data_IF_876644799003
#
_entry.id   IF_876644799003
#
_cell.length_a   1.000
_cell.length_b   1.000
_cell.length_c   1.000
_cell.angle_alpha   90.00
_cell.angle_beta   90.00
_cell.angle_gamma   90.00
#
_symmetry.space_group_name_H-M   'P 1'
#
loop_
_entity.id
_entity.type
_entity.pdbx_description
1 polymer ?
#
# COMPACT_ATOMS: atom_id res chain seq x y z
N UNK A 1 -88.18 -57.48 -1.45
CA UNK A 1 -88.01 -56.20 -1.60
C UNK A 1 -87.18 -55.62 -0.67
N UNK A 2 -85.23 -55.18 -0.87
CA UNK A 2 -84.56 -55.44 0.16
C UNK A 2 -84.23 -53.89 -0.61
N UNK A 3 -84.09 -52.42 0.42
CA UNK A 3 -83.35 -52.02 -0.33
C UNK A 3 -81.70 -51.68 0.40
N UNK A 4 -80.95 -51.50 -0.10
CA UNK A 4 -79.53 -51.14 0.73
C UNK A 4 -78.88 -49.92 0.43
N UNK A 5 -78.80 -49.49 1.75
CA UNK A 5 -78.43 -48.11 1.78
C UNK A 5 -76.68 -48.15 1.80
N UNK A 6 -76.37 -47.21 1.18
CA UNK A 6 -74.88 -46.97 0.78
C UNK A 6 -74.28 -45.88 1.68
N UNK A 7 -73.49 -45.64 2.29
CA UNK A 7 -73.12 -44.95 3.13
C UNK A 7 -71.95 -44.57 2.37
N UNK A 8 -71.81 -43.04 1.93
CA UNK A 8 -70.82 -41.87 1.50
C UNK A 8 -69.97 -41.91 2.73
N UNK A 9 -68.75 -42.34 2.86
CA UNK A 9 -67.83 -41.52 3.51
C UNK A 9 -67.04 -40.45 3.30
N UNK A 10 -67.12 -39.40 3.88
CA UNK A 10 -66.46 -38.02 3.34
C UNK A 10 -65.32 -37.77 4.35
N UNK A 11 -64.05 -37.93 3.24
CA UNK A 11 -62.65 -37.64 3.91
C UNK A 11 -62.09 -36.69 3.79
N UNK A 12 -62.15 -36.18 5.11
CA UNK A 12 -61.47 -34.40 5.48
C UNK A 12 -60.46 -34.60 5.33
N UNK A 13 -59.36 -33.78 4.02
CA UNK A 13 -58.65 -33.79 4.00
C UNK A 13 -57.93 -32.21 4.86
N UNK A 14 -56.94 -32.25 6.22
CA UNK A 14 -56.40 -31.13 6.96
C UNK A 14 -55.91 -30.46 5.94
N UNK A 15 -55.79 -29.23 5.71
CA UNK A 15 -54.11 -28.56 4.89
C UNK A 15 -53.04 -28.65 6.04
N UNK A 16 -51.70 -29.08 5.67
CA UNK A 16 -50.93 -29.13 6.61
C UNK A 16 -49.97 -27.29 5.87
N UNK A 17 -50.26 -26.33 7.26
CA UNK A 17 -49.86 -25.38 6.75
C UNK A 17 -47.72 -25.50 7.34
N UNK A 18 -47.29 -25.32 6.25
CA UNK A 18 -46.29 -25.38 6.59
C UNK A 18 -45.43 -24.46 6.98
N UNK A 19 -44.85 -24.44 7.90
CA UNK A 19 -43.98 -22.62 8.58
C UNK A 19 -42.81 -22.77 7.74
N UNK A 20 -42.98 -21.80 6.53
CA UNK A 20 -42.23 -21.16 6.34
C UNK A 20 -40.94 -20.83 7.01
N UNK A 21 -39.71 -21.05 7.44
CA UNK A 21 -38.81 -20.63 8.25
C UNK A 21 -38.34 -19.36 7.14
N UNK A 22 -38.19 -18.00 8.14
CA UNK A 22 -37.47 -17.06 7.37
C UNK A 22 -36.21 -17.23 7.17
N UNK A 23 -35.68 -17.01 6.13
CA UNK A 23 -34.54 -17.19 5.57
C UNK A 23 -33.25 -16.31 6.41
N UNK A 24 -32.16 -16.73 6.82
CA UNK A 24 -30.93 -15.84 7.31
C UNK A 24 -30.82 -14.42 6.46
N UNK A 25 -31.25 -13.30 7.40
CA UNK A 25 -31.13 -11.67 6.90
C UNK A 25 -29.65 -12.14 6.52
N UNK A 26 -29.10 -11.54 5.43
CA UNK A 26 -27.38 -11.57 5.09
C UNK A 26 -27.04 -10.40 6.05
N UNK A 27 -25.74 -10.83 6.74
CA UNK A 27 -25.22 -10.03 7.27
C UNK A 27 -24.46 -8.68 6.71
N UNK A 28 -24.95 -6.95 7.07
CA UNK A 28 -24.51 -6.18 6.27
C UNK A 28 -22.86 -6.17 5.75
N UNK A 29 -22.73 -5.38 5.00
CA UNK A 29 -21.04 -6.14 4.34
C UNK A 29 -20.19 -5.29 5.39
N UNK A 30 -19.59 -6.32 5.66
CA UNK A 30 -18.06 -5.91 6.99
C UNK A 30 -17.87 -4.53 6.53
N UNK A 31 -17.77 -3.27 7.21
CA UNK A 31 -16.33 -1.90 6.77
C UNK A 31 -15.77 -2.39 6.50
N UNK A 32 -14.82 -2.08 5.60
CA UNK A 32 -13.15 -2.67 5.35
C UNK A 32 -11.97 -2.16 6.44
N UNK A 33 -11.66 -2.67 6.58
CA UNK A 33 -10.56 -2.58 7.80
C UNK A 33 -9.47 -0.93 7.72
N UNK A 34 -9.04 -0.73 8.27
CA UNK A 34 -7.77 0.68 7.78
C UNK A 34 -6.91 -0.55 6.75
N UNK A 35 -6.34 -1.80 7.41
CA UNK A 35 -5.42 -1.88 6.17
C UNK A 35 -6.09 -2.40 4.96
N UNK A 36 -7.22 -2.57 5.02
CA UNK A 36 -7.70 -3.00 3.48
C UNK A 36 -8.02 -1.86 2.52
N UNK A 37 -8.54 -0.66 3.83
CA UNK A 37 -9.03 0.52 3.10
C UNK A 37 -7.18 1.17 2.60
N UNK A 38 -6.26 0.94 3.05
CA UNK A 38 -5.11 1.38 3.22
C UNK A 38 -4.24 0.91 1.77
N UNK A 39 -4.45 -0.60 1.54
CA UNK A 39 -3.60 -0.78 0.60
C UNK A 39 -4.69 -0.96 -0.56
N UNK A 40 -5.64 -1.22 -0.67
CA UNK A 40 -6.97 -0.49 -1.61
C UNK A 40 -6.84 1.44 -2.20
N UNK A 41 -6.55 2.11 -1.36
CA UNK A 41 -6.00 2.98 -1.73
C UNK A 41 -4.54 3.65 -2.71
N UNK A 42 -3.98 2.40 -2.12
CA UNK A 42 -2.03 2.42 -2.39
C UNK A 42 -2.28 1.78 -3.76
N UNK A 43 -3.24 0.87 -4.22
CA UNK A 43 -3.05 -0.32 -5.38
C UNK A 43 -3.92 0.52 -6.78
N UNK A 44 -5.07 1.71 -6.15
CA UNK A 44 -5.88 1.79 -7.05
C UNK A 44 -4.41 3.06 -7.90
N UNK A 45 -3.59 3.14 -7.47
CA UNK A 45 -2.73 4.43 -8.42
C UNK A 45 -1.93 3.50 -9.27
N UNK A 46 -2.21 1.96 -9.77
CA UNK A 46 -1.11 0.94 -10.21
C UNK A 46 -0.97 1.64 -11.81
N UNK A 47 -0.18 1.47 -12.21
CA UNK A 47 0.24 2.39 -13.87
C UNK A 47 0.19 3.56 -13.70
N UNK A 48 -0.34 4.36 -12.97
CA UNK A 48 -0.28 5.75 -12.45
C UNK A 48 1.35 6.53 -12.20
N UNK A 49 1.68 7.49 -12.65
CA UNK A 49 2.85 8.91 -12.27
C UNK A 49 2.41 9.69 -11.88
N UNK A 50 2.87 10.57 -10.55
CA UNK A 50 2.57 11.48 -10.31
C UNK A 50 4.04 12.67 -10.09
N UNK A 51 3.54 13.65 -10.03
CA UNK A 51 5.26 14.59 -9.91
C UNK A 51 4.88 15.32 -8.60
N UNK A 52 6.05 15.41 -8.17
CA UNK A 52 6.35 15.80 -6.72
C UNK A 52 7.41 16.69 -6.61
N UNK A 53 7.68 16.77 -5.09
CA UNK A 53 9.31 17.53 -4.75
C UNK A 53 9.50 16.94 -3.16
N UNK A 54 10.66 17.77 -2.53
CA UNK A 54 10.77 17.96 -1.76
C UNK A 54 9.80 18.59 -1.00
N UNK A 55 9.74 17.99 0.73
CA UNK A 55 8.38 18.94 1.28
C UNK A 55 9.06 19.11 2.57
N UNK A 56 9.94 18.46 3.19
CA UNK A 56 10.92 18.94 4.30
C UNK A 56 11.82 19.82 4.39
N UNK A 57 12.41 20.52 5.02
CA UNK A 57 13.65 21.50 4.73
C UNK A 57 14.32 21.28 6.02
N UNK A 58 14.57 19.94 6.31
CA UNK A 58 15.78 19.69 6.96
C UNK A 58 17.16 19.64 5.91
N UNK A 59 18.09 20.24 6.53
CA UNK A 59 19.69 20.56 5.82
C UNK A 59 20.61 19.58 5.55
N UNK A 60 19.95 18.63 6.22
CA UNK A 60 20.79 17.13 5.59
C UNK A 60 19.94 16.72 4.22
N UNK A 61 18.65 17.30 3.57
CA UNK A 61 18.41 17.30 2.48
C UNK A 61 18.80 17.96 1.71
N UNK A 62 19.94 19.30 1.74
CA UNK A 62 19.67 20.06 0.61
C UNK A 62 19.85 19.76 -0.71
N UNK A 63 20.54 18.92 -1.02
CA UNK A 63 20.65 18.55 -1.84
C UNK A 63 19.52 18.06 -3.21
N UNK A 64 18.34 17.62 -2.50
CA UNK A 64 17.06 17.39 -2.71
C UNK A 64 16.25 18.45 -2.90
N UNK A 65 16.37 19.66 -2.35
CA UNK A 65 15.91 20.59 -2.62
C UNK A 65 15.26 21.16 -4.02
N UNK A 66 14.39 21.89 -4.34
CA UNK A 66 14.18 22.43 -5.88
C UNK A 66 14.39 21.23 -7.37
N UNK A 67 14.51 19.61 -6.76
CA UNK A 67 14.57 18.99 -7.79
C UNK A 67 13.08 18.51 -8.02
N UNK A 68 12.73 18.53 -9.51
CA UNK A 68 11.21 17.70 -9.25
C UNK A 68 11.82 16.00 -9.38
N UNK A 69 10.46 15.47 -9.11
CA UNK A 69 10.60 14.28 -8.43
C UNK A 69 9.30 13.25 -9.02
N UNK A 70 9.51 12.03 -8.92
CA UNK A 70 8.14 11.54 -9.77
C UNK A 70 7.95 10.20 -9.42
N UNK A 71 6.81 9.20 -8.58
CA UNK A 71 6.47 8.61 -8.15
C UNK A 71 5.85 7.62 -9.35
N UNK A 72 6.03 6.64 -9.89
CA UNK A 72 5.69 6.06 -10.74
C UNK A 72 5.37 5.09 -10.10
N UNK A 73 3.70 4.01 -10.15
CA UNK A 73 3.63 2.86 -9.55
C UNK A 73 3.48 1.78 -10.95
N UNK A 74 4.81 1.88 -10.84
CA UNK A 74 5.16 0.89 -11.77
C UNK A 74 4.91 -1.20 -12.35
N UNK A 75 4.77 -1.43 -11.30
CA UNK A 75 4.36 -3.01 -11.28
C UNK A 75 3.28 -2.95 -9.79
N UNK A 76 1.94 -3.88 -9.95
CA UNK A 76 1.63 -4.35 -8.80
C UNK A 76 0.56 -5.62 -9.23
N UNK A 77 0.32 -6.00 -8.10
CA UNK A 77 -0.04 -7.43 -8.07
C UNK A 77 -1.14 -7.67 -6.87
N UNK A 78 -1.78 -8.33 -6.64
CA UNK A 78 -2.57 -8.77 -5.44
C UNK A 78 -1.99 -8.85 -4.11
N UNK A 79 -0.53 -8.38 -3.71
CA UNK A 79 0.44 -8.56 -2.31
C UNK A 79 1.38 -7.72 -2.60
N UNK A 80 1.47 -7.44 -3.66
CA UNK A 80 2.82 -6.62 -4.02
C UNK A 80 2.42 -4.94 -4.80
N UNK A 81 2.82 -3.85 -4.18
CA UNK A 81 3.01 -2.81 -5.08
C UNK A 81 4.61 -2.51 -5.16
N UNK A 82 4.85 -1.92 -6.21
CA UNK A 82 6.29 -1.07 -6.67
C UNK A 82 6.22 0.12 -7.22
N UNK A 83 6.89 0.92 -6.86
CA UNK A 83 6.53 2.25 -6.69
C UNK A 83 7.90 3.06 -7.34
N UNK A 84 8.32 2.84 -8.31
CA UNK A 84 9.33 3.85 -8.98
C UNK A 84 9.68 5.03 -8.33
N UNK A 85 10.71 5.75 -7.45
CA UNK A 85 10.73 6.63 -7.69
C UNK A 85 12.38 7.68 -8.15
N UNK A 86 11.73 8.52 -9.04
CA UNK A 86 12.49 9.32 -9.82
C UNK A 86 12.72 10.66 -9.61
N UNK A 87 14.27 11.01 -9.78
CA UNK A 87 14.53 12.56 -9.33
C UNK A 87 15.47 13.08 -10.72
N UNK A 88 15.18 13.66 -10.70
CA UNK A 88 15.42 14.70 -11.89
C UNK A 88 16.70 15.06 -11.87
N UNK A 89 17.57 14.74 -12.72
CA UNK A 89 19.03 14.46 -12.34
C UNK A 89 20.02 14.91 -14.38
N UNK A 90 20.21 16.32 -14.70
CA UNK A 90 20.52 16.50 -16.06
C UNK A 90 21.65 15.58 -16.09
N UNK A 91 22.38 15.36 -15.27
CA UNK A 91 23.63 14.20 -15.97
C UNK A 91 23.72 12.81 -15.87
N UNK A 92 22.14 12.74 -15.85
CA UNK A 92 21.51 10.96 -16.10
C UNK A 92 20.88 10.97 -16.79
N UNK A 93 21.27 9.86 -17.77
CA UNK A 93 20.43 9.38 -18.87
C UNK A 93 18.95 9.18 -18.92
N UNK A 94 18.73 10.45 -19.86
CA UNK A 94 17.23 10.64 -19.84
C UNK A 94 16.72 11.80 -18.60
N UNK A 95 17.69 12.42 -18.34
CA UNK A 95 17.45 13.19 -17.59
C UNK A 95 16.95 13.07 -16.18
N UNK A 96 17.22 11.80 -16.03
CA UNK A 96 16.64 11.08 -14.71
C UNK A 96 17.47 10.16 -14.03
N UNK A 97 17.58 10.37 -12.56
CA UNK A 97 18.23 9.24 -11.61
C UNK A 97 17.27 8.30 -10.96
N UNK A 98 17.19 7.63 -11.93
CA UNK A 98 16.17 6.01 -11.40
C UNK A 98 16.72 5.12 -10.52
N UNK A 99 17.75 5.19 -9.66
CA UNK A 99 18.14 4.33 -9.41
C UNK A 99 16.97 3.47 -7.86
N UNK A 100 16.04 3.91 -7.20
CA UNK A 100 15.20 3.60 -6.27
C UNK A 100 13.83 3.00 -6.08
N UNK A 101 13.12 2.09 -6.29
CA UNK A 101 12.11 1.66 -6.06
C UNK A 101 12.02 1.34 -4.70
N UNK A 102 10.90 1.63 -4.00
CA UNK A 102 9.62 1.36 -2.85
C UNK A 102 8.66 0.38 -3.29
N UNK A 103 9.42 -0.94 -2.55
CA UNK A 103 8.24 -2.08 -2.58
C UNK A 103 7.38 -2.54 -1.14
N UNK A 104 6.12 -2.25 -1.52
CA UNK A 104 4.99 -2.71 -0.71
C UNK A 104 4.48 -3.86 -1.14
N UNK A 105 4.54 -5.08 0.17
CA UNK A 105 4.18 -5.98 -0.21
C UNK A 105 3.05 -6.03 1.35
N UNK A 106 1.89 -6.75 1.17
CA UNK A 106 0.79 -7.11 1.68
C UNK A 106 1.42 -8.72 2.47
N UNK A 107 0.62 -9.37 3.34
CA UNK A 107 0.76 -10.87 3.83
C UNK A 107 -0.21 -10.70 5.33
N UNK A 108 -0.68 -12.08 5.23
CA UNK A 108 -1.80 -11.93 6.48
C UNK A 108 -3.26 -11.82 5.89
N UNK A 109 -4.06 -12.35 6.65
CA UNK A 109 -5.45 -11.67 6.63
C UNK A 109 -6.00 -11.30 7.43
N UNK A 110 -7.06 -10.73 7.96
CA UNK A 110 -7.58 -10.02 8.14
C UNK A 110 -7.00 -9.31 9.46
N UNK A 111 -6.93 -9.52 10.69
CA UNK A 111 -6.27 -8.53 11.94
C UNK A 111 -4.46 -8.94 11.91
N UNK A 112 -4.30 -10.33 11.15
CA UNK A 112 -3.16 -10.69 10.99
C UNK A 112 -2.55 -10.12 9.88
N UNK A 113 -3.03 -9.04 8.95
CA UNK A 113 -2.76 -8.03 8.21
C UNK A 113 -1.15 -7.39 8.11
N UNK A 114 -0.92 -7.75 7.45
CA UNK A 114 1.17 -6.85 7.76
C UNK A 114 1.14 -6.31 6.45
N UNK A 115 2.25 -5.10 6.37
CA UNK A 115 2.56 -4.94 5.30
C UNK A 115 4.21 -4.23 5.47
N UNK A 116 5.37 -4.87 4.72
CA UNK A 116 6.20 -4.42 4.74
C UNK A 116 6.91 -3.63 3.65
N UNK A 117 7.72 -2.50 3.83
CA UNK A 117 7.95 -1.75 2.80
C UNK A 117 9.90 -2.27 2.85
N UNK A 118 9.97 -2.03 1.33
CA UNK A 118 11.27 -2.62 0.75
C UNK A 118 11.89 -1.37 -0.07
N UNK A 119 13.23 -1.19 0.13
CA UNK A 119 13.86 -0.04 -0.44
C UNK A 119 14.99 -1.15 -1.35
N UNK A 120 14.51 -1.26 -3.31
CA UNK A 120 15.20 -1.40 -4.10
C UNK A 120 16.15 -0.54 -4.49
N UNK A 121 17.30 -0.54 -4.36
CA UNK A 121 18.29 0.40 -5.13
C UNK A 121 19.45 -0.33 -6.06
N UNK A 122 19.42 0.03 -6.80
CA UNK A 122 19.92 -0.22 -8.34
C UNK A 122 21.28 0.88 -8.86
N UNK A 123 22.24 0.58 -9.39
CA UNK A 123 23.25 1.08 -10.91
C UNK A 123 22.47 1.57 -11.63
N UNK A 124 23.10 2.44 -12.66
CA UNK A 124 22.58 2.90 -13.65
C UNK A 124 22.63 1.27 -14.75
N UNK A 125 23.23 0.70 -14.85
CA UNK A 125 23.81 -1.35 -15.46
C UNK A 125 23.08 -1.85 -14.77
N UNK A 126 21.89 -1.57 -13.39
CA UNK A 126 21.15 -2.56 -13.31
C UNK A 126 21.17 -3.41 -12.13
N UNK A 127 22.67 -3.42 -11.42
CA UNK A 127 23.13 -3.98 -10.56
C UNK A 127 22.54 -3.71 -9.49
N UNK A 128 22.49 -4.82 -8.14
CA UNK A 128 22.02 -4.30 -6.99
C UNK A 128 23.09 -3.56 -6.02
N UNK A 129 22.61 -2.28 -5.81
CA UNK A 129 23.41 -1.52 -4.47
C UNK A 129 23.59 -2.37 -3.50
N UNK A 130 25.13 -1.96 -2.54
CA UNK A 130 25.40 -2.86 -1.44
C UNK A 130 24.43 -2.65 -0.53
N UNK A 131 23.99 -1.10 -0.28
CA UNK A 131 22.79 -1.05 0.71
C UNK A 131 21.41 -0.91 -0.17
N UNK A 132 20.55 -1.81 -0.32
CA UNK A 132 19.97 -2.10 -1.05
C UNK A 132 18.46 -3.31 -0.34
N UNK A 133 17.91 -3.34 -0.51
CA UNK A 133 16.41 -3.79 0.05
C UNK A 133 15.93 -4.10 1.99
N UNK A 134 16.43 -2.86 2.02
CA UNK A 134 16.46 -2.90 3.15
C UNK A 134 14.71 -1.99 3.37
N UNK A 135 14.48 -1.80 4.78
CA UNK A 135 13.02 -1.15 5.13
C UNK A 135 12.74 -1.55 6.89
N UNK A 136 11.37 -1.75 6.52
CA UNK A 136 10.82 -2.26 7.82
C UNK A 136 9.10 -2.98 8.18
N UNK A 137 8.62 -3.45 8.61
CA UNK A 137 7.15 -4.20 8.98
C UNK A 137 6.23 -3.32 9.73
N UNK A 138 5.18 -3.42 9.48
CA UNK A 138 4.35 -2.71 10.02
C UNK A 138 3.67 -3.54 11.25
N UNK A 139 3.71 -2.29 12.36
CA UNK A 139 3.32 -3.19 13.84
C UNK A 139 2.30 -2.83 14.47
N UNK A 140 1.40 -2.12 13.50
CA UNK A 140 0.38 -1.71 13.89
C UNK A 140 -0.61 -1.78 12.86
N UNK A 141 -2.03 -1.32 13.26
CA UNK A 141 -3.43 -1.27 11.62
C UNK A 141 -3.12 -0.16 10.85
N UNK A 142 -2.60 1.10 11.61
CA UNK A 142 -2.26 2.24 10.58
C UNK A 142 -3.51 2.48 10.51
N UNK A 143 -3.79 3.31 9.22
CA UNK A 143 -4.98 4.22 9.43
C UNK A 143 -5.77 3.74 7.67
N UNK A 144 -6.52 4.28 7.53
CA UNK A 144 -7.14 3.76 5.82
C UNK A 144 -6.48 4.89 4.79
N UNK A 145 -5.58 5.78 5.33
CA UNK A 145 -4.80 6.26 4.51
C UNK A 145 -3.24 6.44 4.60
N UNK A 146 -2.37 5.78 5.45
CA UNK A 146 -1.20 5.66 6.42
C UNK A 146 -0.67 4.33 7.34
N UNK A 147 0.35 4.41 6.77
CA UNK A 147 1.04 3.09 7.69
C UNK A 147 2.57 3.42 7.90
N UNK A 148 2.93 3.04 9.26
CA UNK A 148 4.29 3.59 9.52
C UNK A 148 5.09 1.64 9.61
N UNK A 149 6.16 1.72 8.96
CA UNK A 149 7.39 0.93 8.43
C UNK A 149 8.77 0.95 9.58
N UNK A 150 8.39 0.82 11.16
CA UNK A 150 9.52 0.67 11.94
C UNK A 150 10.70 -0.15 11.00
N UNK A 151 12.18 -0.22 11.11
CA UNK A 151 13.35 -0.82 11.07
C UNK A 151 13.06 -2.04 10.87
N UNK A 152 13.25 -3.17 10.39
CA UNK A 152 13.25 -4.71 10.80
C UNK A 152 14.63 -4.76 11.01
N UNK A 153 15.00 -6.45 11.52
CA UNK A 153 16.03 -7.04 12.13
C UNK A 153 16.77 -7.24 10.79
N UNK A 154 16.84 -7.46 9.23
CA UNK A 154 17.42 -7.81 8.29
C UNK A 154 17.91 -6.44 7.91
N UNK A 155 16.94 -5.37 8.18
CA UNK A 155 17.75 -3.70 7.46
C UNK A 155 18.78 -3.09 8.99
N UNK A 156 18.52 -3.65 10.27
CA UNK A 156 19.30 -3.59 11.30
C UNK A 156 20.73 -4.41 11.01
N UNK A 157 20.47 -5.46 10.54
CA UNK A 157 21.92 -6.60 10.80
C UNK A 157 22.29 -5.74 9.26
N UNK A 158 22.08 -5.49 7.92
CA UNK A 158 22.54 -4.33 7.24
C UNK A 158 22.98 -3.26 7.49
N UNK A 159 22.34 -2.37 7.76
CA UNK A 159 23.08 -0.92 8.42
C UNK A 159 23.84 -1.03 9.27
N UNK A 160 23.85 -2.08 10.50
CA UNK A 160 25.27 -2.54 11.46
C UNK A 160 26.68 -3.10 10.45
N UNK A 161 26.56 -3.76 9.52
CA UNK A 161 27.60 -4.67 8.68
C UNK A 161 28.10 -3.08 7.94
N UNK A 162 27.15 -2.03 7.33
CA UNK A 162 27.59 -1.29 6.28
C UNK A 162 28.14 -0.12 7.05
N UNK A 163 27.99 -0.31 8.61
CA UNK A 163 28.40 1.53 9.01
C UNK A 163 27.58 2.48 9.39
N UNK A 164 26.33 1.92 8.80
CA UNK A 164 25.13 3.14 8.40
C UNK A 164 24.61 3.15 10.18
N UNK A 165 24.84 3.56 11.22
CA UNK A 165 24.27 3.48 12.65
C UNK A 165 22.97 4.60 12.86
N UNK A 166 23.24 5.94 12.19
CA UNK A 166 22.23 6.76 12.37
C UNK A 166 21.21 6.08 11.83
N UNK A 167 21.21 5.04 10.63
CA UNK A 167 19.92 3.92 10.49
C UNK A 167 19.02 3.31 11.10
N UNK A 168 19.78 2.66 12.37
CA UNK A 168 19.16 2.15 12.83
C UNK A 168 17.84 2.23 13.56
N UNK A 169 17.44 3.20 13.37
CA UNK A 169 16.09 3.45 14.13
C UNK A 169 15.03 3.86 13.45
N UNK A 170 15.38 3.58 11.84
CA UNK A 170 14.59 4.60 11.07
C UNK A 170 13.42 4.05 11.17
N UNK A 171 11.94 4.98 10.72
CA UNK A 171 11.02 4.66 10.66
C UNK A 171 10.64 4.87 9.33
N UNK A 172 9.58 4.88 8.62
CA UNK A 172 9.20 4.96 7.27
C UNK A 172 7.65 5.79 7.46
N UNK A 173 7.25 6.16 6.63
CA UNK A 173 5.93 6.67 6.72
C UNK A 173 5.11 6.35 4.93
N UNK A 174 4.81 5.56 4.37
CA UNK A 174 3.57 5.64 3.33
C UNK A 174 2.24 5.91 3.66
N UNK A 175 1.81 7.31 3.02
CA UNK A 175 0.36 7.88 3.18
C UNK A 175 0.04 8.16 2.01
N UNK A 176 -1.00 7.59 1.62
CA UNK A 176 -1.96 7.82 0.29
C UNK A 176 -3.39 7.94 0.41
N UNK A 177 -4.28 8.91 -0.19
CA UNK A 177 -5.62 8.97 -0.84
C UNK A 177 -6.02 8.53 -1.57
N UNK A 178 -6.97 8.26 -2.18
CA UNK A 178 -7.42 7.24 -2.87
C UNK A 178 -7.37 8.25 -4.29
N UNK A 179 -7.48 7.40 -5.37
CA UNK A 179 -6.70 8.17 -6.69
C UNK A 179 -7.72 8.71 -7.19
N UNK A 180 -9.37 8.31 -6.10
CA UNK A 180 -10.32 9.51 -7.66
C UNK A 180 -10.86 10.46 -6.41
N UNK A 181 -9.92 10.87 -5.26
CA UNK A 181 -10.15 12.08 -4.45
C UNK A 181 -9.44 13.94 -5.71
N UNK A 182 -10.32 13.95 -5.22
CA UNK A 182 -9.62 15.73 -5.41
C UNK A 182 -8.95 16.33 -4.58
N UNK A 183 -7.48 16.67 -4.91
CA UNK A 183 -6.52 17.26 -4.36
C UNK A 183 -6.01 16.26 -3.63
N UNK A 184 -5.87 14.55 -4.03
CA UNK A 184 -5.58 13.73 -3.92
C UNK A 184 -3.96 13.74 -3.64
N UNK A 185 -3.29 13.37 -2.67
CA UNK A 185 -2.03 12.73 -2.21
C UNK A 185 -1.28 11.88 -1.90
N UNK A 186 0.57 11.65 -2.42
CA UNK A 186 0.88 10.90 -2.28
C UNK A 186 2.29 11.26 -1.32
N UNK A 187 2.68 10.24 0.22
CA UNK A 187 3.87 11.14 0.84
C UNK A 187 4.36 9.69 1.20
N UNK A 188 5.56 9.98 1.13
CA UNK A 188 6.52 9.18 1.60
C UNK A 188 7.57 9.98 2.41
N UNK A 189 7.80 9.21 3.79
CA UNK A 189 8.79 9.93 4.83
C UNK A 189 9.59 9.39 5.60
N UNK A 190 11.15 9.84 5.83
CA UNK A 190 11.84 8.95 6.93
C UNK A 190 11.60 9.60 8.22
N UNK A 191 11.51 9.30 9.48
CA UNK A 191 12.34 10.22 10.22
C UNK A 191 13.16 8.96 11.65
N UNK A 192 13.10 9.08 12.48
CA UNK A 192 13.99 8.56 13.48
C UNK A 192 13.52 8.65 15.08
N UNK A 193 14.15 7.06 15.57
CA UNK A 193 13.25 7.12 17.16
C UNK A 193 14.18 8.10 17.51
N UNK A 194 15.61 7.68 17.34
CA UNK A 194 16.62 8.61 18.28
C UNK A 194 16.74 9.82 17.94
N UNK A 195 16.32 10.35 16.63
CA UNK A 195 16.46 11.61 16.06
C UNK A 195 15.26 12.06 15.96
N UNK A 196 14.67 13.22 17.16
CA UNK A 196 13.43 13.90 16.67
C UNK A 196 13.62 14.85 15.56
N UNK A 197 14.75 15.08 15.47
CA UNK A 197 14.57 16.63 14.55
C UNK A 197 14.99 16.03 12.99
N UNK A 198 14.98 14.44 12.94
CA UNK A 198 15.13 14.42 11.49
C UNK A 198 13.50 13.82 10.44
N UNK A 199 13.96 14.91 9.75
CA UNK A 199 12.26 14.49 8.74
C UNK A 199 13.04 14.95 7.25
N UNK A 200 12.81 13.63 6.76
CA UNK A 200 13.18 13.66 5.28
C UNK A 200 11.35 13.43 4.45
N UNK A 201 10.68 14.25 4.11
CA UNK A 201 9.45 13.93 3.45
C UNK A 201 9.49 14.60 2.09
N UNK A 202 8.66 13.60 1.13
CA UNK A 202 8.38 14.05 -0.61
C UNK A 202 7.22 13.65 -0.24
N UNK A 203 6.46 14.52 -1.52
CA UNK A 203 4.70 14.75 -1.46
C UNK A 203 5.16 14.55 -3.18
N UNK A 204 3.43 13.98 -3.50
CA UNK A 204 3.38 14.22 -4.69
C UNK A 204 1.53 14.61 -5.03
N UNK A 205 1.58 15.39 -5.88
CA UNK A 205 0.04 15.54 -6.41
C UNK A 205 -0.75 14.38 -7.19
N UNK A 206 -1.33 13.30 -6.32
CA UNK A 206 -1.62 12.17 -6.55
C UNK A 206 -3.06 12.35 -7.30
N UNK A 207 -3.47 13.73 -7.66
CA UNK A 207 -4.91 14.15 -8.16
C UNK A 207 -4.85 14.01 -9.86
N UNK A 208 -3.62 14.74 -10.64
CA UNK A 208 -3.15 14.56 -11.76
C UNK A 208 -2.04 13.96 -11.93
N UNK A 209 -2.13 13.08 -13.10
CA UNK A 209 -1.43 11.96 -13.67
C UNK A 209 -0.16 12.67 -14.98
N UNK A 210 1.33 12.24 -14.50
CA UNK A 210 1.67 12.58 -16.04
C UNK A 210 2.56 11.07 -16.68
N UNK A 211 3.07 11.87 -17.77
CA UNK A 211 3.90 10.75 -18.32
C UNK A 211 5.09 10.38 -17.16
N UNK A 212 5.11 8.93 -17.50
CA UNK A 212 6.06 8.23 -16.48
C UNK A 212 7.66 8.61 -16.87
N UNK A 213 8.51 8.77 -16.42
CA UNK A 213 10.27 8.58 -17.01
C UNK A 213 10.31 7.25 -17.10
N UNK A 214 11.08 7.08 -18.04
CA UNK A 214 11.57 5.77 -18.24
C UNK A 214 12.05 4.43 -16.96
N UNK A 215 11.84 3.01 -17.49
CA UNK A 215 11.66 2.45 -15.92
C UNK A 215 12.78 2.64 -15.03
N UNK A 216 12.61 2.55 -13.77
CA UNK A 216 13.46 2.31 -12.97
C UNK A 216 14.82 1.22 -13.65
N UNK A 217 16.04 1.55 -12.68
CA UNK A 217 17.42 0.86 -13.16
C UNK A 217 17.05 -0.98 -12.53
N UNK A 218 17.09 -1.67 -13.34
CA UNK A 218 16.88 -3.19 -13.20
C UNK A 218 15.27 -3.07 -13.35
N UNK A 219 14.46 -2.50 -13.75
CA UNK A 219 13.23 -3.08 -13.63
C UNK A 219 12.81 -2.69 -15.07
#
# INVERSE_FOLDING_TARGET
>A
MTRTQILSALIAAAPLAGCAMPAPASAPPSSATAQEAFWQALSNHCGKAYAGGLASTDARDADWAGKRMVAHWAACDEARVAIAFHVADPEAAAGWNRSRTWIVTRSGEGAATRFTLKHDHRHADGEADAVTFYGGTSTDAGTARAQDFPVDGESVALFTREGLDASLTNVWRVAVDPAAQADARFVYQLTRRNDPTRLFRVEFDASTTITAPPAAWGW
#
